data_IF_335496894970
#
_entry.id   IF_335496894970
#
_cell.length_a   1.000
_cell.length_b   1.000
_cell.length_c   1.000
_cell.angle_alpha   90.00
_cell.angle_beta   90.00
_cell.angle_gamma   90.00
#
_symmetry.space_group_name_H-M   'P 1'
#
loop_
_entity.id
_entity.type
_entity.pdbx_description
1 polymer ?
#
# COMPACT_ATOMS: atom_id res chain seq x y z
N UNK A 1 -6.11 -35.80 17.68
CA UNK A 1 -6.32 -35.22 16.62
C UNK A 1 -5.96 -33.79 16.21
N UNK A 2 -6.78 -32.74 17.19
CA UNK A 2 -6.71 -31.09 17.41
C UNK A 2 -5.73 -30.66 17.70
N UNK A 3 -4.23 -30.89 17.73
CA UNK A 3 -3.27 -30.38 17.59
C UNK A 3 -2.51 -30.70 16.86
N UNK A 4 -2.60 -31.14 15.45
CA UNK A 4 -1.85 -31.67 14.52
C UNK A 4 -2.12 -31.14 13.51
N UNK A 5 -3.88 -30.40 13.39
CA UNK A 5 -4.35 -29.69 12.68
C UNK A 5 -3.93 -28.03 12.90
N UNK A 6 -3.96 -27.88 14.23
CA UNK A 6 -3.20 -26.43 14.47
C UNK A 6 -2.11 -26.36 14.24
N UNK A 7 -1.39 -27.47 13.90
CA UNK A 7 0.20 -26.94 13.40
C UNK A 7 0.61 -26.93 12.15
N UNK A 8 -0.71 -27.55 11.51
CA UNK A 8 -0.45 -27.89 9.81
C UNK A 8 -1.02 -26.35 9.36
N UNK A 9 -2.12 -25.64 10.25
CA UNK A 9 -2.76 -24.34 9.74
C UNK A 9 -1.54 -23.71 10.31
N UNK A 10 -0.95 -23.65 11.24
CA UNK A 10 0.16 -22.41 11.41
C UNK A 10 1.34 -22.40 9.98
N UNK A 11 1.79 -23.49 9.81
CA UNK A 11 2.09 -24.21 8.47
C UNK A 11 1.99 -23.42 6.97
N UNK A 12 0.83 -23.72 6.76
CA UNK A 12 0.39 -23.36 5.53
C UNK A 12 -0.17 -22.04 5.82
N UNK A 13 -0.31 -21.30 7.13
CA UNK A 13 -0.26 -19.66 7.19
C UNK A 13 1.31 -19.23 6.95
N UNK A 14 2.19 -19.62 7.41
CA UNK A 14 3.25 -19.17 7.64
C UNK A 14 4.38 -19.30 6.26
N UNK A 15 3.12 -20.57 5.38
CA UNK A 15 3.90 -21.00 3.96
C UNK A 15 3.41 -19.36 2.86
N UNK A 16 2.10 -19.46 3.36
CA UNK A 16 1.25 -17.95 2.63
C UNK A 16 1.65 -17.15 2.51
N UNK A 17 1.79 -16.37 3.90
CA UNK A 17 2.59 -15.24 4.45
C UNK A 17 4.06 -14.75 3.82
N UNK A 18 5.05 -16.08 3.74
CA UNK A 18 6.37 -16.11 2.88
C UNK A 18 6.03 -15.90 1.29
N UNK A 19 5.16 -16.62 0.55
CA UNK A 19 4.53 -17.07 -0.52
C UNK A 19 4.22 -15.44 -1.05
N UNK A 20 2.96 -14.55 -0.39
CA UNK A 20 2.43 -13.48 -0.60
C UNK A 20 3.00 -12.32 -0.74
N UNK A 21 4.50 -12.44 0.62
CA UNK A 21 5.49 -11.18 0.55
C UNK A 21 6.47 -11.50 -0.59
N UNK A 22 7.10 -12.66 -0.83
CA UNK A 22 7.89 -12.64 -2.42
C UNK A 22 7.25 -12.21 -3.66
N UNK A 23 5.56 -12.65 -3.75
CA UNK A 23 4.98 -12.46 -4.82
C UNK A 23 4.44 -10.70 -4.83
N UNK A 24 4.34 -10.39 -3.80
CA UNK A 24 3.51 -8.90 -4.00
C UNK A 24 4.41 -7.75 -4.29
N UNK A 25 6.11 -8.23 -4.36
CA UNK A 25 7.25 -7.07 -4.23
C UNK A 25 6.96 -6.81 -5.93
N UNK A 26 7.10 -8.15 -6.59
CA UNK A 26 7.61 -8.40 -8.17
C UNK A 26 5.87 -8.01 -8.67
N UNK A 27 5.01 -8.34 -8.00
CA UNK A 27 3.31 -7.99 -8.46
C UNK A 27 3.38 -6.77 -8.89
N UNK A 28 3.71 -5.54 -7.64
CA UNK A 28 3.50 -4.38 -7.81
C UNK A 28 4.63 -3.60 -8.25
N UNK A 29 5.68 -3.79 -8.58
CA UNK A 29 6.86 -3.39 -9.82
C UNK A 29 6.37 -3.61 -10.84
N UNK A 30 6.05 -4.56 -11.30
CA UNK A 30 5.51 -5.30 -12.49
C UNK A 30 3.82 -4.03 -12.64
N UNK A 31 3.05 -3.79 -12.07
CA UNK A 31 2.01 -3.16 -11.83
C UNK A 31 2.23 -1.67 -12.49
N UNK A 32 3.06 -1.58 -11.72
CA UNK A 32 3.56 -0.19 -11.82
C UNK A 32 4.44 0.42 -13.40
N UNK A 33 5.17 -0.75 -13.51
CA UNK A 33 5.99 -0.15 -14.85
C UNK A 33 4.66 -0.91 -15.74
N UNK A 34 3.26 -1.23 -15.46
CA UNK A 34 2.58 -1.25 -16.79
C UNK A 34 1.67 0.08 -17.16
N UNK A 35 1.57 0.15 -15.34
CA UNK A 35 0.82 1.92 -15.38
C UNK A 35 1.42 3.05 -15.98
N UNK A 36 3.31 3.04 -15.96
CA UNK A 36 3.74 4.00 -16.66
C UNK A 36 3.58 4.02 -18.31
N UNK A 37 3.86 2.70 -18.92
CA UNK A 37 3.74 2.21 -19.83
C UNK A 37 2.74 2.90 -20.80
N UNK A 38 1.51 2.18 -20.16
CA UNK A 38 0.40 3.17 -20.14
C UNK A 38 -0.11 4.32 -20.51
N UNK A 39 0.39 5.04 -19.56
CA UNK A 39 0.16 6.20 -18.80
C UNK A 39 0.84 7.02 -20.41
N UNK A 40 2.16 6.56 -21.07
CA UNK A 40 2.82 6.90 -21.24
C UNK A 40 2.38 6.76 -22.90
N UNK A 41 1.78 5.60 -23.29
CA UNK A 41 1.16 5.42 -24.76
C UNK A 41 0.28 6.21 -24.64
N UNK A 42 -0.79 7.13 -23.80
CA UNK A 42 -1.82 7.71 -23.86
C UNK A 42 -1.75 9.62 -23.76
N UNK A 43 -0.21 9.54 -24.16
CA UNK A 43 0.13 11.26 -23.70
C UNK A 43 -0.10 12.11 -22.86
N UNK A 44 -0.01 11.11 -21.95
CA UNK A 44 -0.78 11.55 -20.06
C UNK A 44 0.18 11.84 -19.39
N UNK A 45 1.93 11.86 -19.84
CA UNK A 45 2.61 12.18 -18.86
C UNK A 45 2.40 12.69 -17.88
N UNK A 46 2.11 13.76 -17.99
CA UNK A 46 2.19 14.87 -16.93
C UNK A 46 1.36 14.13 -15.43
N UNK A 47 0.82 13.21 -15.29
CA UNK A 47 -0.24 12.40 -14.69
C UNK A 47 0.70 11.86 -14.25
N UNK A 48 1.84 11.32 -14.31
CA UNK A 48 2.82 10.41 -13.58
C UNK A 48 3.24 11.58 -12.87
N UNK A 49 4.26 12.50 -12.90
CA UNK A 49 4.57 13.14 -11.64
C UNK A 49 3.54 13.94 -10.64
N UNK A 50 2.42 14.69 -10.79
CA UNK A 50 1.28 15.08 -10.80
C UNK A 50 0.47 13.66 -9.47
N UNK A 51 0.46 12.49 -10.32
CA UNK A 51 -0.05 11.43 -9.19
C UNK A 51 1.16 11.07 -7.79
N UNK A 52 2.15 10.88 -8.26
CA UNK A 52 3.09 10.67 -7.73
C UNK A 52 3.81 11.94 -6.39
N UNK A 53 3.19 13.12 -6.20
CA UNK A 53 2.97 13.64 -5.49
C UNK A 53 2.07 14.03 -4.75
N UNK A 54 0.52 13.56 -5.22
CA UNK A 54 -0.71 14.06 -4.34
C UNK A 54 -0.56 12.52 -3.96
N UNK A 55 -0.19 11.26 -4.46
CA UNK A 55 -0.02 9.99 -3.29
C UNK A 55 0.72 10.28 -1.88
N UNK A 56 1.97 11.10 -2.34
CA UNK A 56 2.72 11.14 -1.39
C UNK A 56 2.29 12.49 0.18
N UNK A 57 1.72 13.07 -0.48
CA UNK A 57 0.99 14.01 -0.06
C UNK A 57 -0.15 13.33 1.18
N UNK A 58 -1.06 12.93 0.06
CA UNK A 58 -1.99 12.63 1.02
C UNK A 58 -1.86 11.26 2.08
N UNK A 59 -0.61 10.45 1.67
CA UNK A 59 0.04 9.46 2.72
C UNK A 59 0.43 10.37 3.87
N UNK A 60 1.09 11.02 3.84
CA UNK A 60 2.36 12.22 4.90
C UNK A 60 0.78 12.51 5.81
N UNK A 61 0.54 13.49 5.02
CA UNK A 61 -0.96 14.15 5.77
C UNK A 61 -1.77 13.29 6.66
N UNK A 62 -2.44 12.10 5.96
CA UNK A 62 -3.59 11.40 6.82
C UNK A 62 -2.11 10.09 7.35
N UNK A 63 -1.65 9.67 6.91
CA UNK A 63 -0.73 8.70 7.53
C UNK A 63 -0.33 9.74 9.43
N UNK A 64 0.72 11.16 9.28
CA UNK A 64 1.02 11.19 10.18
C UNK A 64 -0.17 12.10 11.64
N UNK A 65 -1.17 12.40 10.75
CA UNK A 65 -2.68 12.47 11.44
C UNK A 65 -2.99 11.50 12.09
N UNK A 66 -2.70 9.81 11.47
CA UNK A 66 -3.05 9.04 12.46
C UNK A 66 -2.27 8.64 13.52
N UNK A 67 -1.03 8.65 13.17
CA UNK A 67 0.34 8.46 14.19
C UNK A 67 0.26 9.54 15.09
N UNK A 68 0.12 10.81 15.23
CA UNK A 68 -0.40 11.77 16.50
C UNK A 68 -1.66 11.20 17.47
N UNK A 69 -2.77 11.00 16.33
CA UNK A 69 -3.54 10.26 17.14
C UNK A 69 -3.40 8.98 17.85
N UNK A 70 -2.82 7.85 17.71
CA UNK A 70 -2.24 6.93 18.15
C UNK A 70 -1.59 6.98 19.60
N UNK A 71 -0.62 8.31 19.29
CA UNK A 71 0.47 8.75 20.24
C UNK A 71 -0.36 9.19 21.36
N UNK A 72 -1.54 10.25 21.03
CA UNK A 72 -2.67 10.26 22.65
C UNK A 72 -2.83 9.47 22.87
N UNK A 73 -3.33 8.38 22.27
CA UNK A 73 -4.16 7.56 22.99
C UNK A 73 -3.04 6.47 23.73
N UNK A 74 -1.60 6.55 23.88
CA UNK A 74 -0.68 5.88 24.24
C UNK A 74 -0.60 4.76 23.59
N UNK A 75 -1.40 4.19 22.49
CA UNK A 75 -1.64 2.55 22.33
C UNK A 75 -1.09 2.57 20.91
N UNK A 76 0.46 2.65 20.78
CA UNK A 76 1.30 3.21 19.88
C UNK A 76 1.72 1.43 19.43
N UNK A 77 1.48 0.57 19.88
CA UNK A 77 1.80 -0.65 19.56
C UNK A 77 1.14 -0.97 18.59
N UNK A 78 0.18 -0.33 18.00
CA UNK A 78 -0.96 -0.70 17.35
C UNK A 78 -1.43 0.40 15.96
N UNK A 79 -0.27 -0.27 15.19
CA UNK A 79 -0.37 0.35 13.55
C UNK A 79 -1.50 0.48 12.86
N UNK A 80 -3.02 -0.06 13.10
CA UNK A 80 -3.46 -0.49 12.29
C UNK A 80 -4.57 0.54 11.86
N UNK A 81 -4.14 1.92 12.01
CA UNK A 81 -4.69 3.39 10.86
C UNK A 81 -3.65 2.98 9.98
N UNK A 82 -2.34 2.56 9.68
CA UNK A 82 -1.88 2.87 9.08
C UNK A 82 -1.53 1.82 7.87
N UNK A 83 -1.93 0.30 8.50
CA UNK A 83 -2.63 -0.69 7.83
C UNK A 83 -3.76 -0.37 7.13
N UNK A 84 -4.96 0.09 7.27
CA UNK A 84 -5.95 0.53 6.62
C UNK A 84 -5.39 1.55 5.35
N UNK A 85 -5.02 2.47 5.46
CA UNK A 85 -4.38 3.30 5.08
C UNK A 85 -3.87 2.89 3.71
N UNK A 86 -2.96 1.49 3.78
CA UNK A 86 -2.68 0.93 2.87
C UNK A 86 -3.56 0.39 1.77
N UNK A 87 -4.46 -0.13 2.81
CA UNK A 87 -5.15 -1.08 2.35
C UNK A 87 -6.25 -0.12 1.65
N UNK A 88 -6.50 0.88 1.63
CA UNK A 88 -7.06 2.06 1.09
C UNK A 88 -6.62 1.87 -0.10
N UNK A 89 -5.04 1.99 -0.06
CA UNK A 89 -4.33 2.23 -1.74
C UNK A 89 -4.40 1.18 -2.68
N UNK A 90 -4.25 -0.18 -2.11
CA UNK A 90 -4.77 -1.11 -2.81
C UNK A 90 -6.14 -1.35 -3.13
N UNK A 91 -7.15 -1.39 -2.65
CA UNK A 91 -8.70 -0.71 -3.05
C UNK A 91 -8.77 0.40 -4.28
N UNK A 92 -7.79 1.21 -4.18
CA UNK A 92 -7.56 2.48 -5.30
C UNK A 92 -7.21 1.97 -6.42
N UNK A 93 -6.36 0.69 -6.53
CA UNK A 93 -5.56 0.43 -7.50
C UNK A 93 -6.12 -1.03 -8.16
N UNK A 94 -7.01 -0.94 -7.31
CA UNK A 94 -7.81 -2.88 -8.17
C UNK A 94 -8.90 -2.35 -9.35
N UNK A 95 -9.57 -1.79 -9.01
CA UNK A 95 -10.73 -1.16 -10.12
C UNK A 95 -10.01 0.00 -11.52
N UNK A 96 -8.56 -0.18 -11.73
CA UNK A 96 -7.82 0.40 -12.67
C UNK A 96 -8.58 -0.12 -13.58
N UNK A 97 -8.68 -0.79 -14.49
CA UNK A 97 -9.14 -0.97 -16.00
C UNK A 97 -10.83 -0.32 -16.19
N UNK A 98 -11.15 -0.28 -15.10
CA UNK A 98 -12.56 0.24 -15.54
C UNK A 98 -12.99 1.94 -15.10
N UNK A 99 -11.91 2.46 -14.81
CA UNK A 99 -11.52 4.05 -14.27
C UNK A 99 -12.06 4.46 -15.57
N UNK A 100 -12.54 5.72 -15.42
CA UNK A 100 -12.20 6.70 -16.82
C UNK A 100 -11.41 7.04 -17.41
N UNK A 101 -10.52 6.77 -18.58
CA UNK A 101 -9.21 7.40 -18.96
C UNK A 101 -8.64 8.15 -18.67
N UNK A 102 -9.19 9.14 -18.14
CA UNK A 102 -8.07 10.15 -16.92
C UNK A 102 -7.88 9.39 -15.58
N UNK A 103 -8.92 9.46 -15.11
CA UNK A 103 -8.40 8.21 -13.71
C UNK A 103 -7.89 7.05 -13.97
N UNK A 104 -7.61 6.28 -14.78
CA UNK A 104 -6.88 4.92 -15.19
C UNK A 104 -5.31 5.75 -15.18
N UNK A 105 -5.23 6.88 -15.66
CA UNK A 105 -3.85 6.74 -16.17
C UNK A 105 -3.35 8.14 -14.95
N UNK A 106 -3.82 8.56 -13.59
CA UNK A 106 -3.99 8.88 -12.26
C UNK A 106 -3.58 8.61 -11.45
N UNK A 107 -4.67 8.28 -10.82
CA UNK A 107 -5.10 7.21 -9.54
C UNK A 107 -3.91 6.52 -9.17
N UNK A 108 -3.57 5.30 -10.04
CA UNK A 108 -2.58 4.04 -10.08
C UNK A 108 -1.53 4.61 -9.73
N UNK A 109 -1.13 6.32 -10.00
CA UNK A 109 0.02 6.73 -9.81
C UNK A 109 -0.16 7.04 -8.48
N UNK A 110 -1.17 7.89 -7.86
CA UNK A 110 -1.20 8.34 -6.54
C UNK A 110 -1.45 6.89 -5.77
N UNK A 111 -2.13 5.75 -5.51
CA UNK A 111 -1.93 4.80 -5.02
C UNK A 111 -0.46 4.12 -5.45
N UNK A 112 -0.08 4.05 -5.67
CA UNK A 112 1.66 3.66 -5.97
C UNK A 112 2.61 4.74 -4.94
N UNK A 113 2.27 5.32 -5.36
CA UNK A 113 3.25 6.06 -4.44
C UNK A 113 2.56 6.64 -2.77
N UNK A 114 1.33 6.66 -2.61
CA UNK A 114 0.42 6.78 -1.15
C UNK A 114 1.06 5.35 -0.65
N UNK A 115 1.08 4.21 -1.26
CA UNK A 115 1.31 3.04 -0.73
C UNK A 115 2.42 2.87 -0.33
N UNK A 116 3.62 3.35 -1.22
CA UNK A 116 5.17 3.11 -0.79
C UNK A 116 5.47 4.73 0.50
N UNK A 117 4.74 5.45 0.38
CA UNK A 117 5.03 6.22 1.39
C UNK A 117 4.35 6.12 3.12
N UNK A 118 2.76 4.94 2.99
CA UNK A 118 2.09 4.84 3.95
C UNK A 118 3.48 3.13 4.34
N UNK A 119 3.69 2.23 3.65
CA UNK A 119 4.78 1.49 3.91
C UNK A 119 6.20 2.24 4.96
N UNK A 120 6.53 2.89 4.22
CA UNK A 120 7.57 3.53 5.08
C UNK A 120 7.64 4.32 6.34
N UNK A 121 6.05 4.78 6.66
CA UNK A 121 5.58 5.18 7.76
C UNK A 121 5.50 3.77 8.99
N UNK A 122 4.79 3.40 8.31
CA UNK A 122 4.22 1.82 9.59
C UNK A 122 5.57 1.25 9.69
N UNK A 123 7.11 1.28 9.10
CA UNK A 123 8.79 0.92 8.84
C UNK A 123 8.84 1.86 10.32
N UNK A 124 8.79 3.24 10.10
CA UNK A 124 9.14 3.98 10.81
C UNK A 124 9.19 4.12 12.32
N UNK A 125 7.23 4.09 12.23
CA UNK A 125 6.48 3.75 13.62
C UNK A 125 7.22 2.89 14.18
N UNK A 126 7.60 1.36 13.72
CA UNK A 126 7.58 -0.07 14.40
C UNK A 126 9.37 0.30 14.94
N UNK A 127 10.04 1.31 14.64
CA UNK A 127 11.71 1.53 14.91
C UNK A 127 11.31 2.31 16.20
N UNK A 128 10.48 3.04 16.64
CA UNK A 128 10.27 4.54 17.81
C UNK A 128 9.61 3.64 19.20
N UNK A 129 9.09 2.30 18.95
CA UNK A 129 8.52 1.46 20.12
C UNK A 129 9.39 0.25 20.35
N UNK A 130 10.73 0.49 20.15
CA UNK A 130 11.99 -0.44 20.17
C UNK A 130 12.76 0.46 21.09
#
# INVERSE_FOLDING_TARGET
MGKMCWRFLHRAQDLAWIGTKWVAIPLFVLSTLSEIVYTLSVGKESCIPLGIVMGFMLSKVVGNACLDVMQELQDARITWPLVLLAFFFILLKLPGPYYPSWAAAFLPHVANAGLLKTVFLIRDSQRISV
#
